data_IF_088696107285
#
_entry.id   IF_088696107285
#
_cell.length_a   1.000
_cell.length_b   1.000
_cell.length_c   1.000
_cell.angle_alpha   90.00
_cell.angle_beta   90.00
_cell.angle_gamma   90.00
#
_symmetry.space_group_name_H-M   'P 1'
#
loop_
_entity.id
_entity.type
_entity.pdbx_description
1 polymer ?
#
# COMPACT_ATOMS: atom_id res chain seq x y z
N UNK A 1 -18.01 -24.63 20.31
CA UNK A 1 -17.07 -23.83 20.34
C UNK A 1 -16.83 -22.64 19.30
N UNK A 2 -17.16 -21.22 20.04
CA UNK A 2 -18.02 -19.82 19.73
C UNK A 2 -16.79 -19.21 18.55
N UNK A 3 -17.48 -19.08 17.48
CA UNK A 3 -17.41 -18.36 16.75
C UNK A 3 -16.45 -17.33 16.40
N UNK A 4 -16.88 -16.72 17.51
CA UNK A 4 -15.60 -15.33 18.00
C UNK A 4 -14.09 -15.42 17.96
N UNK A 5 -13.98 -16.88 18.06
CA UNK A 5 -12.35 -16.60 17.43
C UNK A 5 -11.62 -16.81 16.20
N UNK A 6 -12.45 -17.37 15.28
CA UNK A 6 -12.17 -17.41 13.86
C UNK A 6 -11.79 -15.72 13.44
N UNK A 7 -13.02 -14.83 14.03
CA UNK A 7 -13.24 -13.63 13.71
C UNK A 7 -11.72 -12.63 13.98
N UNK A 8 -11.26 -13.08 15.18
CA UNK A 8 -9.79 -12.99 15.56
C UNK A 8 -8.77 -13.07 14.78
N UNK A 9 -8.73 -14.42 14.20
CA UNK A 9 -7.85 -14.59 13.58
C UNK A 9 -7.75 -13.74 12.18
N UNK A 10 -8.55 -13.73 11.55
CA UNK A 10 -9.23 -12.82 10.38
C UNK A 10 -8.56 -11.36 10.35
N UNK A 11 -8.86 -10.80 11.66
CA UNK A 11 -8.73 -9.29 11.78
C UNK A 11 -6.95 -8.86 11.62
N UNK A 12 -6.51 -9.33 12.05
CA UNK A 12 -4.69 -9.24 11.45
C UNK A 12 -4.60 -9.47 10.28
N UNK A 13 -5.11 -10.08 8.81
CA UNK A 13 -5.38 -9.99 7.40
C UNK A 13 -5.69 -8.98 7.08
N UNK A 14 -7.00 -8.24 7.47
CA UNK A 14 -7.39 -7.10 7.59
C UNK A 14 -7.01 -5.85 7.90
N UNK A 15 -6.25 -6.03 8.42
CA UNK A 15 -5.36 -4.33 8.84
C UNK A 15 -4.24 -5.06 7.89
N UNK A 16 -3.69 -6.01 7.87
CA UNK A 16 -2.16 -5.74 6.74
C UNK A 16 -3.08 -5.21 5.35
N UNK A 17 -4.20 -5.58 4.97
CA UNK A 17 -4.69 -5.39 3.98
C UNK A 17 -4.96 -3.39 3.92
N UNK A 18 -5.57 -3.32 5.20
CA UNK A 18 -5.96 -1.46 5.17
C UNK A 18 -4.49 -0.65 5.13
N UNK A 19 -3.27 -1.45 5.53
CA UNK A 19 -1.95 -0.36 5.65
C UNK A 19 -1.73 -0.92 4.23
N UNK A 20 -1.72 -2.01 3.23
CA UNK A 20 -1.27 -1.99 1.96
C UNK A 20 -2.15 -0.55 1.24
N UNK A 21 -3.15 -0.99 1.28
CA UNK A 21 -4.14 -0.11 0.85
C UNK A 21 -3.72 1.54 0.78
N UNK A 22 -3.48 1.95 2.43
CA UNK A 22 -3.24 3.11 2.95
C UNK A 22 -1.82 3.58 1.80
N UNK A 23 -0.77 2.32 2.16
CA UNK A 23 0.59 2.93 1.37
C UNK A 23 0.32 3.14 -0.07
N UNK A 24 -0.43 2.50 -0.47
CA UNK A 24 -0.45 2.62 -2.23
C UNK A 24 -1.44 4.29 -2.07
N UNK A 25 -2.76 4.27 -1.47
CA UNK A 25 -2.83 5.07 -1.98
C UNK A 25 -2.83 6.64 -1.50
N UNK A 26 -2.34 6.31 -0.70
CA UNK A 26 -1.33 7.98 0.11
C UNK A 26 -0.61 8.67 -1.12
N UNK A 27 0.36 7.93 -1.88
CA UNK A 27 1.17 8.65 -2.55
C UNK A 27 0.37 8.70 -4.16
N UNK A 28 -0.48 8.21 -4.25
CA UNK A 28 -1.47 8.62 -5.65
C UNK A 28 -2.14 9.22 -5.29
N UNK A 29 -3.08 9.41 -4.17
CA UNK A 29 -3.41 10.58 -3.70
C UNK A 29 -2.76 12.26 -3.79
N UNK A 30 -1.54 12.36 -3.23
CA UNK A 30 -0.67 13.41 -3.11
C UNK A 30 -0.47 13.53 -4.46
N UNK A 31 0.25 12.76 -5.17
CA UNK A 31 0.29 12.83 -6.30
C UNK A 31 -0.27 13.28 -7.76
N UNK A 32 -1.90 13.14 -7.32
CA UNK A 32 -3.15 13.55 -8.26
C UNK A 32 -3.19 15.41 -7.72
N UNK A 33 -3.26 15.22 -6.32
CA UNK A 33 -3.59 16.75 -5.63
C UNK A 33 -2.35 18.10 -6.06
N UNK A 34 -0.98 17.40 -6.30
CA UNK A 34 0.28 17.78 -6.30
C UNK A 34 0.01 18.13 -7.46
N UNK A 35 -0.15 17.29 -8.90
CA UNK A 35 -0.39 17.51 -10.22
C UNK A 35 -1.48 18.76 -10.86
N UNK A 36 -2.86 18.73 -9.75
CA UNK A 36 -3.62 19.48 -9.76
C UNK A 36 -3.21 20.96 -9.36
N UNK A 37 -2.25 20.92 -8.57
CA UNK A 37 -1.88 22.53 -7.82
C UNK A 37 -1.03 23.20 -8.90
N UNK A 38 -0.54 22.10 -9.38
CA UNK A 38 0.99 22.81 -10.23
C UNK A 38 0.31 22.94 -11.74
N UNK A 39 -0.56 22.02 -12.45
CA UNK A 39 -1.16 22.02 -13.53
C UNK A 39 -0.13 21.51 -14.45
N UNK A 40 0.70 20.57 -13.96
CA UNK A 40 1.46 20.29 -15.04
C UNK A 40 0.75 18.80 -15.29
N UNK A 41 -0.32 18.32 -16.19
CA UNK A 41 -0.94 17.73 -16.52
C UNK A 41 0.05 17.01 -17.44
N UNK A 42 0.44 15.37 -17.82
CA UNK A 42 0.51 14.62 -16.57
C UNK A 42 1.72 13.80 -15.97
N UNK A 43 2.44 14.66 -15.65
CA UNK A 43 3.67 14.49 -15.15
C UNK A 43 3.89 13.63 -13.75
N UNK A 44 3.10 14.03 -12.73
CA UNK A 44 2.80 13.68 -11.42
C UNK A 44 2.03 12.28 -10.86
N UNK A 45 0.77 12.63 -12.08
CA UNK A 45 0.57 10.96 -11.86
C UNK A 45 1.04 9.80 -12.33
N UNK A 46 1.77 10.17 -13.11
CA UNK A 46 2.56 9.33 -13.95
C UNK A 46 3.61 8.86 -13.08
N UNK A 47 4.89 9.87 -11.97
CA UNK A 47 5.92 9.58 -11.34
C UNK A 47 5.33 9.03 -9.51
N UNK A 48 3.49 9.33 -9.20
CA UNK A 48 3.02 9.13 -8.55
C UNK A 48 2.53 7.26 -8.91
N UNK A 49 2.37 6.97 -9.63
CA UNK A 49 2.35 5.44 -10.40
C UNK A 49 3.42 4.50 -10.25
N UNK A 50 4.55 5.24 -10.47
CA UNK A 50 6.07 4.39 -10.58
C UNK A 50 6.29 4.23 -9.19
N UNK A 51 6.44 5.49 -8.00
CA UNK A 51 6.66 5.28 -6.87
C UNK A 51 5.35 4.05 -6.42
N UNK A 52 4.27 4.23 -6.63
CA UNK A 52 3.56 3.51 -5.88
C UNK A 52 4.02 1.84 -6.51
N UNK A 53 4.37 1.54 -7.99
CA UNK A 53 4.93 0.25 -8.18
C UNK A 53 6.31 -0.17 -7.50
N UNK A 54 7.20 0.78 -7.26
CA UNK A 54 8.25 0.60 -6.61
C UNK A 54 8.08 0.37 -5.17
N UNK A 55 6.88 0.70 -4.61
CA UNK A 55 6.59 0.64 -3.65
C UNK A 55 6.00 -0.73 -2.93
N UNK A 56 5.17 -1.71 -3.86
CA UNK A 56 5.12 -3.01 -4.00
C UNK A 56 6.55 -3.48 -4.50
N UNK A 57 7.17 -3.61 -4.77
CA UNK A 57 8.51 -4.06 -4.86
C UNK A 57 8.94 -4.20 -4.04
N UNK A 58 9.31 -3.35 -3.21
CA UNK A 58 9.64 -2.68 -2.23
C UNK A 58 9.04 -3.65 -0.79
N UNK A 59 7.85 -4.01 -0.82
CA UNK A 59 6.69 -4.73 0.14
C UNK A 59 6.99 -6.01 -0.37
N UNK A 60 7.06 -6.40 -1.12
CA UNK A 60 7.61 -7.64 -1.45
C UNK A 60 8.85 -8.17 -0.98
N UNK A 61 9.73 -7.64 -1.45
CA UNK A 61 11.27 -7.92 -0.61
C UNK A 61 10.94 -7.41 0.49
N UNK A 62 10.41 -6.96 1.53
CA UNK A 62 10.45 -6.45 3.10
C UNK A 62 9.57 -8.25 3.41
N UNK A 63 8.87 -8.54 2.49
CA UNK A 63 7.91 -9.67 2.73
C UNK A 63 8.96 -11.17 2.54
N UNK A 64 9.71 -11.38 1.62
CA UNK A 64 10.96 -12.36 1.23
C UNK A 64 11.53 -12.12 2.48
N UNK A 65 12.23 -11.11 2.75
CA UNK A 65 13.34 -11.31 4.16
C UNK A 65 12.39 -11.77 5.71
N UNK A 66 11.36 -11.56 5.91
CA UNK A 66 10.36 -11.61 6.89
C UNK A 66 10.40 -12.98 6.43
N UNK A 67 10.23 -14.06 5.66
CA UNK A 67 10.20 -15.81 5.21
C UNK A 67 11.58 -16.02 5.51
N UNK A 68 12.40 -15.56 5.22
CA UNK A 68 13.80 -16.34 5.04
C UNK A 68 14.15 -15.84 6.33
N UNK A 69 13.72 -15.29 7.71
CA UNK A 69 13.98 -15.32 8.94
C UNK A 69 13.00 -16.48 9.90
N UNK A 70 12.51 -17.06 9.23
CA UNK A 70 11.88 -18.25 9.90
C UNK A 70 12.69 -19.39 9.59
#
# INVERSE_FOLDING_TARGET
MSDQNKLSEYLPYLSLGLEIAAALAFPILLGFWLDSYLGWQPWLLLTGCLVGIVNIFLLIFRLNERLNQD
#
